data_IF_173515281361
#
_entry.id   IF_173515281361
#
_cell.length_a   1.000
_cell.length_b   1.000
_cell.length_c   1.000
_cell.angle_alpha   90.00
_cell.angle_beta   90.00
_cell.angle_gamma   90.00
#
_symmetry.space_group_name_H-M   'P 1'
#
loop_
_entity.id
_entity.type
_entity.pdbx_description
1 polymer ?
#
# COMPACT_ATOMS: atom_id res chain seq x y z
N UNK A 1 -17.94 13.31 -19.30
CA UNK A 1 -17.01 12.22 -19.55
C UNK A 1 -15.71 12.40 -19.24
N UNK A 2 -15.08 13.87 -19.34
CA UNK A 2 -13.69 14.40 -19.66
C UNK A 2 -12.84 13.88 -17.80
N UNK A 3 -13.76 14.81 -17.02
CA UNK A 3 -13.42 14.30 -15.63
C UNK A 3 -12.61 12.92 -15.08
N UNK A 4 -13.43 12.04 -15.36
CA UNK A 4 -12.91 10.32 -15.56
C UNK A 4 -11.41 9.88 -16.21
N UNK A 5 -11.14 10.79 -17.32
CA UNK A 5 -9.81 10.45 -18.05
C UNK A 5 -8.88 11.04 -17.30
N UNK A 6 -9.33 12.16 -16.29
CA UNK A 6 -7.76 13.11 -15.65
C UNK A 6 -7.79 12.38 -14.77
N UNK A 7 -8.38 11.70 -13.34
CA UNK A 7 -7.93 10.94 -12.82
C UNK A 7 -7.35 9.92 -12.61
N UNK A 8 -7.93 8.93 -14.07
CA UNK A 8 -6.89 7.79 -14.01
C UNK A 8 -5.65 8.22 -14.76
N UNK A 9 -4.86 9.56 -15.14
CA UNK A 9 -3.94 9.76 -15.74
C UNK A 9 -3.21 10.07 -14.48
N UNK A 10 -3.96 10.66 -13.58
CA UNK A 10 -3.50 11.42 -12.17
C UNK A 10 -2.74 10.30 -11.42
N UNK A 11 -3.36 9.09 -11.41
CA UNK A 11 -3.23 8.23 -10.84
C UNK A 11 -2.38 7.55 -11.24
N UNK A 12 -1.69 7.08 -12.23
CA UNK A 12 -0.84 6.62 -13.17
C UNK A 12 0.49 6.87 -12.79
N UNK A 13 0.03 8.46 -13.25
CA UNK A 13 1.58 9.53 -12.92
C UNK A 13 1.95 9.40 -11.59
N UNK A 14 1.06 9.54 -10.94
CA UNK A 14 1.79 9.70 -9.61
C UNK A 14 2.15 7.89 -8.64
N UNK A 15 1.80 6.74 -9.49
CA UNK A 15 2.29 5.60 -9.72
C UNK A 15 3.69 5.19 -9.69
N UNK A 16 4.25 6.26 -10.95
CA UNK A 16 5.57 5.95 -11.88
C UNK A 16 6.49 6.93 -10.74
N UNK A 17 5.98 7.81 -10.89
CA UNK A 17 6.97 9.45 -9.88
C UNK A 17 7.01 7.71 -8.47
N UNK A 18 5.86 7.13 -7.50
CA UNK A 18 6.41 6.29 -6.49
C UNK A 18 6.94 5.57 -6.65
N UNK A 19 7.11 4.83 -7.66
CA UNK A 19 7.88 3.98 -7.87
C UNK A 19 9.42 4.42 -7.59
N UNK A 20 10.07 5.54 -8.60
CA UNK A 20 10.81 6.26 -9.08
C UNK A 20 11.40 6.73 -7.64
N UNK A 21 10.78 7.25 -7.14
CA UNK A 21 10.83 7.48 -5.34
C UNK A 21 11.27 6.54 -4.38
N UNK A 22 11.01 5.01 -4.25
CA UNK A 22 10.96 3.73 -3.61
C UNK A 22 12.14 3.75 -4.26
N UNK A 23 12.65 3.43 -5.68
CA UNK A 23 14.24 3.12 -5.64
C UNK A 23 15.51 4.36 -5.53
N UNK A 24 14.82 5.52 -5.35
CA UNK A 24 15.22 6.44 -4.56
C UNK A 24 15.66 6.29 -3.36
N UNK A 25 14.92 5.74 -1.94
CA UNK A 25 14.68 5.55 -1.09
C UNK A 25 14.25 6.69 -0.47
N UNK A 26 13.43 7.75 -1.28
CA UNK A 26 12.85 8.38 -0.70
C UNK A 26 11.06 7.95 -0.26
N UNK A 27 11.63 7.30 0.23
CA UNK A 27 9.85 6.59 0.85
C UNK A 27 8.90 7.53 1.37
N UNK A 28 9.47 8.66 2.22
CA UNK A 28 8.03 9.67 2.57
C UNK A 28 7.18 10.38 0.95
N UNK A 29 8.14 10.61 0.11
CA UNK A 29 7.86 11.25 -1.00
C UNK A 29 6.93 10.13 -1.97
N UNK A 30 7.24 8.98 -1.89
CA UNK A 30 6.60 7.93 -2.65
C UNK A 30 4.58 8.01 -1.86
N UNK A 31 4.87 7.58 -0.32
CA UNK A 31 3.55 7.23 0.27
C UNK A 31 2.94 8.88 0.28
N UNK A 32 3.74 9.97 0.30
CA UNK A 32 2.43 11.07 0.30
C UNK A 32 2.15 10.92 -1.40
N UNK A 33 2.33 10.56 -2.47
CA UNK A 33 1.56 10.45 -3.82
C UNK A 33 0.79 9.37 -4.40
N UNK A 34 1.05 7.90 -2.83
CA UNK A 34 0.18 7.23 -3.20
C UNK A 34 -1.36 7.35 -2.78
N UNK A 35 -0.90 8.11 -1.20
CA UNK A 35 -2.05 8.52 -0.38
C UNK A 35 -2.73 9.80 -1.28
N UNK A 36 -2.28 10.36 -2.46
CA UNK A 36 -3.28 11.39 -3.19
C UNK A 36 -4.06 10.76 -3.79
N UNK A 37 -3.71 9.70 -4.68
CA UNK A 37 -4.35 8.12 -5.05
C UNK A 37 -5.72 8.00 -4.42
N UNK A 38 -5.48 7.93 -3.30
CA UNK A 38 -6.23 7.03 -2.33
C UNK A 38 -7.52 8.02 -1.75
N UNK A 39 -6.80 9.67 -1.99
CA UNK A 39 -8.17 11.04 -1.59
C UNK A 39 -8.98 10.84 -2.96
N UNK A 40 -8.27 10.40 -4.17
CA UNK A 40 -9.41 10.60 -5.33
C UNK A 40 -9.93 9.09 -5.58
N UNK A 41 -10.52 8.40 -4.25
CA UNK A 41 -10.95 7.02 -4.40
C UNK A 41 -10.36 6.02 -5.54
N UNK A 42 -9.14 5.85 -5.89
CA UNK A 42 -8.45 5.22 -6.62
C UNK A 42 -8.91 3.57 -6.07
N UNK A 43 -9.00 2.61 -7.24
CA UNK A 43 -9.20 0.93 -6.60
C UNK A 43 -8.19 0.20 -7.21
N UNK A 44 -6.77 1.45 -8.05
CA UNK A 44 -5.74 0.96 -8.61
C UNK A 44 -5.04 -0.33 -7.70
N UNK A 45 -4.85 -1.66 -8.11
CA UNK A 45 -4.02 -2.61 -7.51
C UNK A 45 -2.36 -2.13 -7.22
N UNK A 46 -2.48 -1.46 -8.27
CA UNK A 46 -1.02 -0.99 -8.08
C UNK A 46 -0.58 0.05 -7.14
N UNK A 47 -1.20 1.21 -6.79
CA UNK A 47 -1.27 1.79 -5.60
C UNK A 47 -1.26 1.44 -4.42
N UNK A 48 -2.31 0.17 -4.24
CA UNK A 48 -2.14 -0.61 -2.82
C UNK A 48 -1.09 -1.59 -2.63
N UNK A 49 -0.55 -1.92 -3.82
CA UNK A 49 0.58 -3.31 -3.49
C UNK A 49 1.88 -2.08 -3.56
N UNK A 50 2.16 -0.59 -3.71
CA UNK A 50 3.21 0.13 -3.48
C UNK A 50 3.05 0.65 -2.12
N UNK A 51 2.10 0.69 -2.07
CA UNK A 51 1.46 0.87 -0.27
C UNK A 51 1.72 -0.44 0.52
N UNK A 52 1.43 -1.15 0.34
CA UNK A 52 1.74 -2.10 0.77
C UNK A 52 3.34 -2.95 1.31
N UNK A 53 4.26 -2.93 0.13
CA UNK A 53 5.34 -2.79 -0.04
C UNK A 53 6.48 -1.63 1.29
N UNK A 54 5.77 -0.16 0.76
CA UNK A 54 6.01 0.83 1.82
C UNK A 54 5.85 0.43 3.35
N UNK A 55 4.87 -0.12 3.59
CA UNK A 55 4.76 0.12 4.96
C UNK A 55 5.11 -1.30 5.86
N UNK A 56 5.65 -1.99 4.97
CA UNK A 56 5.84 -3.67 4.96
C UNK A 56 7.89 -3.32 5.55
N UNK A 57 8.08 -2.74 4.60
CA UNK A 57 9.85 -1.68 4.60
C UNK A 57 10.07 -1.38 5.41
N UNK A 58 9.09 0.05 6.44
CA UNK A 58 8.96 0.33 7.43
C UNK A 58 8.60 -0.34 8.67
N UNK A 59 8.21 -1.50 8.33
CA UNK A 59 7.23 -2.48 9.93
C UNK A 59 6.52 -1.96 10.36
N UNK A 60 5.36 -1.17 9.70
CA UNK A 60 4.45 -0.58 10.33
C UNK A 60 3.16 -1.19 9.73
N UNK A 61 2.62 -1.99 10.59
CA UNK A 61 2.50 -3.25 10.81
C UNK A 61 0.51 -2.51 10.46
N UNK A 62 0.55 -1.60 11.37
CA UNK A 62 -0.85 -0.64 11.64
C UNK A 62 -1.22 -0.20 10.16
N UNK A 63 -0.27 0.67 9.25
CA UNK A 63 -1.06 1.00 8.32
C UNK A 63 -1.01 -0.24 7.00
N UNK A 64 -0.08 -1.01 7.22
CA UNK A 64 0.01 -2.26 6.36
C UNK A 64 -1.29 -3.12 6.42
N UNK A 65 -1.75 -3.63 7.60
CA UNK A 65 -3.10 -3.93 7.80
C UNK A 65 -4.30 -3.45 7.53
N UNK A 66 -4.25 -1.89 7.67
CA UNK A 66 -5.38 -0.86 7.20
C UNK A 66 -5.41 -0.75 5.44
N UNK A 67 -4.24 -0.50 4.58
CA UNK A 67 -3.77 -0.93 3.22
C UNK A 67 -4.41 -1.63 2.67
N UNK A 68 -3.56 -3.06 3.25
CA UNK A 68 -4.81 -4.70 3.31
C UNK A 68 -6.22 -4.76 3.07
N UNK A 69 -7.06 -4.12 4.49
CA UNK A 69 -8.01 -3.98 4.12
C UNK A 69 -8.48 -3.03 3.22
N UNK A 70 -8.08 -2.29 2.90
CA UNK A 70 -8.87 -0.96 1.75
C UNK A 70 -8.45 -1.66 0.58
N UNK A 71 -7.39 -2.92 0.42
CA UNK A 71 -7.01 -3.49 -1.12
C UNK A 71 -8.25 -4.22 -0.73
N UNK A 72 -8.32 -5.00 -0.05
CA UNK A 72 -9.60 -6.60 -0.11
C UNK A 72 -10.88 -5.62 -0.73
N UNK A 73 -11.92 -4.34 -0.08
CA UNK A 73 -13.02 -3.36 -0.27
C UNK A 73 -13.07 -2.91 -1.88
N UNK A 74 -11.74 -2.80 -1.92
CA UNK A 74 -11.66 -1.59 -3.54
C UNK A 74 -11.38 -2.41 -4.92
N UNK A 75 -10.52 -3.66 -4.60
CA UNK A 75 -9.87 -3.85 -5.98
C UNK A 75 -10.34 -5.43 -6.05
N UNK A 76 -10.15 -5.67 -7.35
CA UNK A 76 -10.38 -7.29 -7.52
C UNK A 76 -9.36 -8.30 -7.06
N UNK A 77 -8.66 -7.99 -6.46
CA UNK A 77 -7.70 -9.47 -5.77
C UNK A 77 -7.54 -9.70 -4.38
N UNK A 78 -9.13 -9.32 -3.93
CA UNK A 78 -9.48 -9.67 -2.62
C UNK A 78 -8.89 -10.52 -1.97
N UNK A 79 -8.75 -11.83 -2.62
CA UNK A 79 -8.54 -13.56 -2.17
C UNK A 79 -6.78 -13.20 -1.44
N UNK A 80 -5.67 -12.75 -2.60
CA UNK A 80 -4.49 -12.48 -2.60
C UNK A 80 -4.33 -11.44 -1.42
N UNK A 81 -4.94 -10.23 -1.05
CA UNK A 81 -4.79 -9.61 0.18
C UNK A 81 -5.23 -10.37 1.53
N UNK A 82 -5.96 -10.85 1.29
CA UNK A 82 -6.54 -11.76 2.73
C UNK A 82 -5.43 -12.62 2.68
N UNK A 83 -4.63 -13.03 1.96
CA UNK A 83 -3.83 -14.34 2.43
C UNK A 83 -2.57 -13.25 2.60
N UNK A 84 -2.18 -11.96 1.87
CA UNK A 84 -1.46 -11.43 2.62
C UNK A 84 -1.77 -10.54 4.22
N UNK A 85 -2.83 -10.30 4.17
CA UNK A 85 -3.17 -9.85 5.85
C UNK A 85 -2.88 -10.76 6.82
N UNK A 86 -3.24 -12.23 6.81
CA UNK A 86 -2.98 -13.52 7.45
C UNK A 86 -1.64 -13.62 7.63
N UNK A 87 -0.64 -13.60 6.04
CA UNK A 87 0.91 -13.62 6.57
C UNK A 87 1.51 -11.67 7.32
N UNK A 88 1.01 -11.21 7.13
CA UNK A 88 1.46 -9.78 8.03
C UNK A 88 1.03 -10.07 9.38
N UNK A 89 -0.10 -10.72 9.75
CA UNK A 89 -0.16 -10.61 11.23
C UNK A 89 0.20 -11.97 11.87
N UNK A 90 0.54 -12.78 11.42
CA UNK A 90 1.19 -13.73 11.98
C UNK A 90 3.01 -13.27 12.05
N UNK A 91 3.50 -12.33 11.07
CA UNK A 91 5.08 -11.83 10.93
C UNK A 91 5.13 -10.81 11.97
N UNK A 92 3.77 -10.11 12.48
CA UNK A 92 3.98 -9.45 13.68
C UNK A 92 3.67 -10.05 14.89
N UNK A 93 2.88 -11.23 14.82
CA UNK A 93 3.06 -12.00 16.35
C UNK A 93 4.18 -12.28 16.62
N UNK A 94 4.99 -12.89 15.82
CA UNK A 94 6.74 -14.08 15.85
C UNK A 94 7.13 -12.62 16.05
N UNK A 95 7.82 -11.64 15.94
CA UNK A 95 8.38 -10.24 16.04
C UNK A 95 7.92 -9.74 17.64
N UNK A 96 6.97 -9.80 18.18
CA UNK A 96 6.21 -9.49 19.16
C UNK A 96 6.75 -10.57 20.17
N UNK A 97 6.83 -11.86 19.67
CA UNK A 97 7.20 -12.94 20.65
C UNK A 97 8.54 -12.97 20.96
N UNK A 98 9.47 -12.56 19.89
CA UNK A 98 10.87 -12.90 19.92
C UNK A 98 11.46 -11.24 20.76
N UNK A 99 10.68 -10.09 20.49
CA UNK A 99 10.67 -8.98 21.64
C UNK A 99 10.49 -8.90 23.20
N UNK A 100 10.40 -9.93 23.29
CA UNK A 100 9.41 -10.59 24.64
C UNK A 100 10.66 -11.28 25.56
N UNK A 101 11.03 -12.10 24.14
CA UNK A 101 12.49 -13.28 24.85
C UNK A 101 13.96 -12.71 24.70
N UNK A 102 14.07 -11.22 24.63
CA UNK A 102 15.47 -11.01 24.13
C UNK A 102 15.44 -10.19 25.48
#
# INVERSE_FOLDING_TARGET
>A
MVLFFNSFKRVRDNELKALYYIDKNEIGNAEKLLHRNLRIGTDSILTFDLLIRIYSQKKDYSFLIRTLNDGIKKTGKKDFYRKLKKAAIVSRLLQDIEDLSG
#
